data_IF_126935648768
#
_entry.id   IF_126935648768
#
_cell.length_a   1.000
_cell.length_b   1.000
_cell.length_c   1.000
_cell.angle_alpha   90.00
_cell.angle_beta   90.00
_cell.angle_gamma   90.00
#
_symmetry.space_group_name_H-M   'P 1'
#
loop_
_entity.id
_entity.type
_entity.pdbx_description
1 polymer ?
#
# COMPACT_ATOMS: atom_id res chain seq x y z
N UNK A 1 -2.34 -7.95 -29.79
CA UNK A 1 -0.51 -8.05 -29.16
C UNK A 1 0.05 -6.65 -28.91
N UNK A 2 0.28 -6.35 -27.77
CA UNK A 2 0.93 -5.58 -27.11
C UNK A 2 2.19 -5.34 -27.86
N UNK A 3 2.82 -4.45 -28.35
CA UNK A 3 3.88 -3.83 -28.52
C UNK A 3 4.87 -4.18 -28.06
N UNK A 4 6.07 -4.55 -28.54
CA UNK A 4 7.70 -4.76 -27.75
C UNK A 4 8.18 -3.20 -27.14
N UNK A 5 7.75 -2.39 -27.79
CA UNK A 5 7.98 -1.52 -27.59
C UNK A 5 7.10 -0.74 -25.78
N UNK A 6 6.10 -1.12 -26.06
CA UNK A 6 4.84 -0.63 -24.81
C UNK A 6 5.35 -2.03 -23.65
N UNK A 7 5.90 -2.83 -23.53
CA UNK A 7 6.00 -3.73 -22.73
C UNK A 7 7.63 -3.12 -22.11
N UNK A 8 8.74 -2.52 -22.54
CA UNK A 8 9.34 -2.26 -21.97
C UNK A 8 9.40 -0.68 -21.88
N UNK A 9 8.61 -0.19 -21.96
CA UNK A 9 8.22 0.79 -20.86
C UNK A 9 7.22 0.87 -19.78
N UNK A 10 6.50 -0.60 -20.16
CA UNK A 10 6.13 -0.86 -18.50
C UNK A 10 6.77 -1.67 -17.73
N UNK A 11 8.23 -2.27 -17.83
CA UNK A 11 9.15 -2.62 -17.43
C UNK A 11 9.90 -1.42 -16.86
N UNK A 12 10.19 -0.22 -17.92
CA UNK A 12 11.29 0.75 -17.42
C UNK A 12 10.57 1.56 -15.86
N UNK A 13 9.29 1.30 -15.75
CA UNK A 13 8.17 2.13 -14.93
C UNK A 13 8.45 1.38 -13.62
N UNK A 14 8.12 0.01 -13.97
CA UNK A 14 8.70 -0.62 -12.96
C UNK A 14 9.29 -0.82 -12.25
N UNK A 15 10.42 -0.90 -12.81
CA UNK A 15 12.29 -0.70 -12.64
C UNK A 15 12.00 0.53 -11.74
N UNK A 16 11.59 2.03 -12.19
CA UNK A 16 12.14 2.88 -11.71
C UNK A 16 11.29 3.09 -10.52
N UNK A 17 9.80 2.55 -10.21
CA UNK A 17 9.45 2.28 -8.94
C UNK A 17 9.77 1.90 -8.12
N UNK A 18 10.53 0.79 -8.17
CA UNK A 18 11.44 -0.19 -7.03
C UNK A 18 12.69 0.41 -6.78
N UNK A 19 13.56 1.08 -7.70
CA UNK A 19 14.68 1.77 -7.56
C UNK A 19 14.35 2.72 -6.53
N UNK A 20 13.10 3.52 -6.72
CA UNK A 20 12.86 4.48 -5.90
C UNK A 20 12.16 4.03 -4.24
N UNK A 21 11.86 3.13 -4.09
CA UNK A 21 10.90 1.93 -3.07
C UNK A 21 12.75 1.83 -2.63
N UNK A 22 13.48 1.01 -3.08
CA UNK A 22 14.87 0.63 -2.28
C UNK A 22 15.85 1.91 -1.73
N UNK A 23 15.91 3.07 -2.45
CA UNK A 23 16.26 3.79 -2.33
C UNK A 23 16.03 4.88 -0.87
N UNK A 24 14.67 4.59 -0.77
CA UNK A 24 14.39 4.87 0.61
C UNK A 24 14.29 4.26 1.77
N UNK A 25 14.35 2.78 1.05
CA UNK A 25 14.80 1.80 2.29
C UNK A 25 16.63 1.71 2.63
N UNK A 26 16.70 2.14 1.79
CA UNK A 26 18.79 2.44 2.05
C UNK A 26 18.93 3.76 2.80
N UNK A 27 18.09 4.82 2.70
CA UNK A 27 18.03 5.58 3.24
C UNK A 27 17.81 5.73 4.67
N UNK A 28 16.80 4.87 5.02
CA UNK A 28 16.71 4.45 6.77
C UNK A 28 17.40 3.43 6.88
N UNK A 29 17.56 2.48 6.18
CA UNK A 29 18.94 1.83 6.97
C UNK A 29 19.99 2.54 7.31
N UNK A 30 20.95 2.99 5.71
CA UNK A 30 22.50 3.36 6.03
C UNK A 30 22.60 4.89 5.90
N UNK A 31 21.57 5.30 5.97
CA UNK A 31 21.72 6.48 6.13
C UNK A 31 21.81 7.96 7.29
N UNK A 32 22.33 8.67 7.22
CA UNK A 32 22.54 9.88 8.36
C UNK A 32 21.54 9.99 9.03
N UNK A 33 21.34 10.25 10.48
CA UNK A 33 20.02 10.71 10.95
C UNK A 33 19.26 11.85 10.43
N UNK A 34 20.23 12.90 10.04
CA UNK A 34 20.05 13.99 9.24
C UNK A 34 18.98 13.84 7.74
N UNK A 35 19.22 12.49 7.22
CA UNK A 35 19.12 12.12 6.17
C UNK A 35 17.72 11.35 6.31
N UNK A 36 17.52 10.45 7.25
CA UNK A 36 16.43 10.06 7.83
C UNK A 36 15.66 11.01 8.27
N UNK A 37 15.69 12.11 9.29
CA UNK A 37 14.48 13.06 9.10
C UNK A 37 14.48 13.73 7.62
N UNK A 38 15.23 14.16 7.04
CA UNK A 38 14.27 14.90 5.77
C UNK A 38 13.87 14.19 4.86
N UNK A 39 13.96 12.29 4.78
CA UNK A 39 13.67 11.62 4.29
C UNK A 39 11.81 11.29 4.46
N UNK A 40 12.00 11.42 6.34
CA UNK A 40 10.83 11.36 7.04
C UNK A 40 9.70 12.81 6.62
N UNK A 41 10.25 13.57 6.44
CA UNK A 41 9.54 15.02 6.22
C UNK A 41 9.15 15.38 5.16
N UNK A 42 9.86 14.35 3.89
CA UNK A 42 9.14 14.46 2.72
C UNK A 42 8.45 13.25 1.84
N UNK A 43 9.01 12.12 2.79
CA UNK A 43 8.36 10.97 1.97
C UNK A 43 6.87 10.63 2.95
N UNK A 44 7.24 10.77 4.20
CA UNK A 44 5.98 10.26 4.77
C UNK A 44 4.47 10.96 4.35
N UNK A 45 4.65 12.03 4.14
CA UNK A 45 3.44 12.95 3.60
C UNK A 45 3.05 12.52 2.21
N UNK A 46 4.05 12.75 1.24
CA UNK A 46 3.96 11.92 -0.03
C UNK A 46 3.06 10.84 -0.14
N UNK A 47 3.63 9.57 0.72
CA UNK A 47 3.00 7.97 0.96
C UNK A 47 1.97 8.40 1.11
N UNK A 48 1.46 9.25 2.37
CA UNK A 48 0.12 9.20 3.15
C UNK A 48 -0.87 10.21 1.77
N UNK A 49 -0.61 10.95 0.99
CA UNK A 49 -1.44 11.21 -0.20
C UNK A 49 -1.66 9.92 -0.90
N UNK A 50 -0.43 9.67 -1.62
CA UNK A 50 -0.25 8.67 -2.54
C UNK A 50 -1.74 7.62 -2.27
N UNK A 51 -1.06 7.26 -0.95
CA UNK A 51 -2.70 6.08 -0.73
C UNK A 51 -3.91 6.24 -0.20
N UNK A 52 -4.19 8.24 0.12
CA UNK A 52 -5.73 8.21 0.42
C UNK A 52 -5.84 8.26 -1.19
N UNK A 53 -4.83 9.24 -2.18
CA UNK A 53 -5.37 9.29 -3.68
C UNK A 53 -5.75 7.50 -4.23
N UNK A 54 -5.36 6.34 -3.97
CA UNK A 54 -5.48 5.50 -4.20
C UNK A 54 -6.67 5.07 -3.99
N UNK A 55 -7.27 4.85 -2.17
CA UNK A 55 -8.34 4.28 -1.57
C UNK A 55 -9.47 5.34 -2.42
N UNK A 56 -9.62 6.71 -2.98
CA UNK A 56 -10.22 7.84 -3.30
C UNK A 56 -11.09 7.06 -4.68
N UNK A 57 -10.16 6.51 -5.30
CA UNK A 57 -10.39 5.94 -6.86
C UNK A 57 -10.90 4.56 -6.54
N UNK A 58 -10.47 4.21 -5.52
CA UNK A 58 -11.07 2.43 -5.28
C UNK A 58 -12.09 2.63 -4.51
N UNK A 59 -13.21 3.12 -5.02
CA UNK A 59 -14.69 3.14 -4.16
C UNK A 59 -15.59 2.19 -4.76
N UNK A 60 -16.46 1.96 -3.72
CA UNK A 60 -17.39 1.20 -4.95
C UNK A 60 -18.16 1.99 -5.06
N UNK A 61 -19.22 1.64 -6.64
CA UNK A 61 -19.75 2.03 -7.25
C UNK A 61 -21.47 2.12 -6.56
N UNK A 62 -22.31 2.37 -7.61
CA UNK A 62 -24.11 1.87 -7.27
C UNK A 62 -24.56 0.21 -6.78
N UNK A 63 -23.85 -0.62 -7.44
CA UNK A 63 -23.92 -2.13 -7.20
C UNK A 63 -22.97 -2.77 -6.57
N UNK A 64 -22.22 -2.07 -5.77
CA UNK A 64 -21.45 -2.74 -4.52
C UNK A 64 -19.55 -3.42 -4.92
N UNK A 65 -19.70 -2.87 -6.36
CA UNK A 65 -18.57 -2.84 -7.19
C UNK A 65 -17.30 -2.18 -7.11
N UNK A 66 -16.14 -2.36 -7.09
CA UNK A 66 -15.18 -1.54 -7.45
C UNK A 66 -15.36 -0.72 -8.79
N UNK A 67 -15.25 0.88 -8.70
CA UNK A 67 -15.98 1.43 -9.97
C UNK A 67 -14.22 1.81 -10.25
N UNK A 68 -12.68 1.55 -9.70
CA UNK A 68 -11.45 1.80 -10.84
C UNK A 68 -11.12 -0.17 -11.29
N UNK A 69 -11.78 -0.30 -10.49
CA UNK A 69 -11.52 -2.15 -11.65
C UNK A 69 -12.12 -2.52 -12.26
N UNK A 70 -11.36 -2.76 -13.12
CA UNK A 70 -11.90 -3.27 -14.82
C UNK A 70 -12.19 -4.68 -14.17
N UNK A 71 -12.72 -4.89 -15.35
CA UNK A 71 -13.33 -6.88 -15.86
C UNK A 71 -12.50 -7.87 -15.34
N UNK A 72 -12.75 -8.47 -14.41
CA UNK A 72 -11.83 -9.97 -14.80
C UNK A 72 -12.48 -11.00 -15.30
N UNK A 73 -11.20 -11.63 -16.13
CA UNK A 73 -12.53 -13.00 -16.88
C UNK A 73 -12.06 -14.08 -15.86
N UNK A 74 -13.02 -14.99 -15.35
CA UNK A 74 -13.02 -15.57 -14.68
C UNK A 74 -13.82 -17.34 -14.93
N UNK A 75 -13.07 -17.89 -15.62
CA UNK A 75 -13.25 -18.77 -16.77
C UNK A 75 -13.72 -18.15 -17.83
N UNK A 76 -15.24 -18.89 -18.44
CA UNK A 76 -15.57 -17.82 -19.75
C UNK A 76 -16.69 -16.45 -19.08
N UNK A 77 -16.96 -16.31 -17.83
CA UNK A 77 -17.42 -15.10 -17.44
C UNK A 77 -16.42 -13.74 -17.26
N UNK A 78 -16.95 -12.88 -18.04
CA UNK A 78 -16.38 -11.41 -17.48
C UNK A 78 -17.13 -10.71 -16.27
N UNK A 79 -16.44 -10.98 -15.34
CA UNK A 79 -17.06 -10.52 -13.85
C UNK A 79 -16.10 -8.84 -13.07
N UNK A 80 -17.02 -8.06 -12.73
CA UNK A 80 -16.92 -6.96 -12.19
C UNK A 80 -15.98 -7.47 -10.68
N UNK A 81 -15.25 -6.33 -9.85
CA UNK A 81 -13.84 -7.01 -9.11
C UNK A 81 -14.90 -6.26 -7.69
N UNK A 82 -15.78 -7.20 -6.62
CA UNK A 82 -16.32 -6.73 -5.79
C UNK A 82 -15.69 -5.60 -5.08
N UNK A 83 -16.58 -4.91 -3.94
CA UNK A 83 -15.66 -3.97 -3.21
C UNK A 83 -15.81 -4.82 -1.53
N UNK A 84 -14.47 -4.97 -0.94
CA UNK A 84 -13.67 -4.05 -0.90
C UNK A 84 -12.69 -5.23 -2.59
N UNK A 85 -12.28 -4.21 -3.36
CA UNK A 85 -11.41 -4.80 -3.67
C UNK A 85 -9.93 -5.35 -3.46
N UNK A 86 -8.79 -6.11 -4.23
CA UNK A 86 -7.97 -6.77 -4.06
C UNK A 86 -6.68 -5.45 -3.07
N UNK A 87 -6.50 -4.35 -3.77
CA UNK A 87 -6.33 -2.73 -3.49
C UNK A 87 -6.64 -2.29 -2.11
N UNK A 88 -8.04 -2.01 -2.07
CA UNK A 88 -8.42 -1.78 -0.58
C UNK A 88 -8.16 -2.52 0.56
N UNK A 89 -8.28 -4.04 0.20
CA UNK A 89 -7.79 -4.96 1.45
C UNK A 89 -6.45 -5.02 1.61
N UNK A 90 -5.65 -5.14 0.55
CA UNK A 90 -4.14 -5.31 1.01
C UNK A 90 -3.56 -3.69 1.68
N UNK A 91 -3.97 -2.55 1.56
CA UNK A 91 -4.02 -1.48 1.83
C UNK A 91 -4.25 -1.52 3.42
N UNK A 92 -5.59 -2.09 3.59
CA UNK A 92 -6.28 -2.43 5.11
C UNK A 92 -5.31 -2.97 6.13
N UNK A 93 -4.94 -4.33 5.48
CA UNK A 93 -4.11 -5.68 5.65
C UNK A 93 -2.69 -5.17 6.42
N UNK A 94 -2.68 -3.98 5.80
CA UNK A 94 -0.45 -4.01 5.80
C UNK A 94 -1.28 -2.37 7.17
N UNK A 95 -2.04 -1.85 6.76
CA UNK A 95 -2.06 -0.01 7.77
C UNK A 95 -2.58 -0.34 9.02
N UNK A 96 -3.51 -1.97 9.05
CA UNK A 96 -4.01 -1.47 10.48
C UNK A 96 -3.66 -2.66 10.94
N UNK A 97 -2.74 -3.45 10.32
CA UNK A 97 -1.47 -4.66 11.11
C UNK A 97 -1.17 -3.29 12.83
N UNK A 98 -1.51 -3.57 13.91
CA UNK A 98 -1.14 -2.87 14.97
C UNK A 98 0.75 -2.94 15.38
N UNK A 99 1.14 -4.06 15.13
CA UNK A 99 2.39 -4.69 15.64
C UNK A 99 3.48 -3.43 14.53
N UNK A 100 2.72 -3.22 13.47
CA UNK A 100 3.87 -1.98 12.54
C UNK A 100 3.82 -0.52 13.12
N UNK A 101 3.40 0.17 13.45
CA UNK A 101 3.30 1.54 14.14
C UNK A 101 4.73 1.46 15.35
N UNK A 102 4.75 0.66 16.36
CA UNK A 102 5.23 0.27 16.97
C UNK A 102 6.58 -0.60 16.84
N UNK A 103 6.99 -0.78 16.02
CA UNK A 103 7.92 -1.58 15.50
C UNK A 103 8.83 -0.37 15.20
N UNK A 104 8.63 0.80 14.48
CA UNK A 104 9.04 1.76 14.00
C UNK A 104 9.81 2.97 15.07
N UNK A 105 8.93 2.41 16.00
CA UNK A 105 9.63 3.27 17.46
C UNK A 105 10.24 2.96 18.53
N UNK A 106 11.20 1.72 18.37
CA UNK A 106 11.14 1.17 19.22
C UNK A 106 10.87 0.80 20.41
N UNK A 107 9.37 1.34 20.74
CA UNK A 107 8.54 1.15 21.74
C UNK A 107 8.28 -0.78 22.25
N UNK A 108 8.27 -0.96 23.23
CA UNK A 108 7.95 -2.36 23.48
C UNK A 108 6.52 -2.18 23.64
N UNK A 109 6.01 -3.43 22.87
CA UNK A 109 4.67 -3.23 23.27
C UNK A 109 3.80 -3.85 24.64
N UNK A 110 3.11 -2.73 25.09
CA UNK A 110 2.68 -3.12 26.20
C UNK A 110 1.99 -4.61 26.29
N UNK A 111 2.07 -5.32 26.92
CA UNK A 111 1.27 -6.92 27.11
C UNK A 111 -0.24 -6.09 27.18
N UNK A 112 -0.97 -5.92 26.54
CA UNK A 112 -2.72 -6.26 26.47
C UNK A 112 -3.05 -6.37 27.90
N UNK A 113 -3.34 -5.46 28.26
CA UNK A 113 -4.26 -6.28 29.85
C UNK A 113 -5.15 -7.19 29.36
N UNK A 114 -5.32 -8.60 29.99
CA UNK A 114 -6.01 -9.32 29.84
C UNK A 114 -7.42 -9.06 30.60
N UNK A 115 -8.08 -8.77 29.48
CA UNK A 115 -9.57 -8.55 30.20
C UNK A 115 -10.27 -9.37 30.39
N UNK A 116 -10.62 -10.15 31.77
CA UNK A 116 -11.06 -10.56 32.64
C UNK A 116 -12.45 -11.17 32.23
N UNK A 117 -12.44 -12.02 31.51
CA UNK A 117 -14.03 -12.24 30.84
C UNK A 117 -14.78 -13.03 32.13
N UNK A 118 -15.27 -12.10 33.51
CA UNK A 118 -15.81 -12.35 34.30
C UNK A 118 -17.13 -11.62 34.34
N UNK A 119 -18.18 -11.10 34.05
CA UNK A 119 -19.45 -10.88 34.89
C UNK A 119 -20.62 -11.21 33.64
#
# INVERSE_FOLDING_TARGET
MVSTAVVAAFDELEDRLYEYLDNVELVVGDGSEKARLRLAEIEVPTIVSLVRSLLREHRPDAAGHCASCGHRWRGWWLLREPWPCAVVRKTHEYLTNPDRVLLVCGMEVPEAPTLDRRS
#
